data_IF_660922645484
#
_entry.id   IF_660922645484
#
_cell.length_a   1.000
_cell.length_b   1.000
_cell.length_c   1.000
_cell.angle_alpha   90.00
_cell.angle_beta   90.00
_cell.angle_gamma   90.00
#
_symmetry.space_group_name_H-M   'P 1'
#
loop_
_entity.id
_entity.type
_entity.pdbx_description
1 polymer ?
#
# COMPACT_ATOMS: atom_id res chain seq x y z
N UNK A 1 -8.38 9.32 6.62
CA UNK A 1 -9.18 7.87 5.95
C UNK A 1 -8.80 8.50 4.11
N UNK A 2 -8.13 7.88 2.99
CA UNK A 2 -8.20 7.75 1.72
C UNK A 2 -9.70 8.16 0.86
N UNK A 3 -9.63 8.67 -0.28
CA UNK A 3 -10.88 9.15 -0.97
C UNK A 3 -11.07 7.50 -1.42
N UNK A 4 -9.90 6.83 -1.65
CA UNK A 4 -10.06 5.50 -2.05
C UNK A 4 -11.08 4.88 -1.24
N UNK A 5 -10.79 4.97 0.27
CA UNK A 5 -11.31 4.19 1.23
C UNK A 5 -12.87 4.61 1.48
N UNK A 6 -13.13 5.55 0.78
CA UNK A 6 -14.80 6.39 0.78
C UNK A 6 -15.38 5.38 -0.31
N UNK A 7 -14.45 5.34 -1.46
CA UNK A 7 -15.56 4.85 -2.54
C UNK A 7 -15.72 3.28 -2.50
N UNK A 8 -14.65 2.58 -1.51
CA UNK A 8 -14.59 1.48 -1.10
C UNK A 8 -16.53 1.23 -0.35
N UNK A 9 -16.82 1.91 0.24
CA UNK A 9 -18.07 2.29 1.36
C UNK A 9 -19.16 2.60 0.38
N UNK A 10 -19.21 2.88 -0.71
CA UNK A 10 -19.92 3.63 -1.71
C UNK A 10 -20.59 1.94 -2.35
N UNK A 11 -20.07 0.73 -2.16
CA UNK A 11 -20.22 -0.08 -2.83
C UNK A 11 -21.93 -0.96 -2.43
N UNK A 12 -23.06 -1.39 -2.64
CA UNK A 12 -24.63 -1.43 -1.96
C UNK A 12 -23.61 -2.95 -1.67
N UNK A 13 -23.29 -3.23 -0.37
CA UNK A 13 -23.21 -4.39 0.13
C UNK A 13 -24.49 -4.96 1.25
N UNK A 14 -25.05 -6.19 1.41
CA UNK A 14 -25.75 -6.52 1.97
C UNK A 14 -25.44 -6.31 3.40
N UNK A 15 -26.38 -5.65 4.20
CA UNK A 15 -25.72 -4.79 5.68
C UNK A 15 -24.78 -6.23 6.52
N UNK A 16 -25.67 -7.84 6.39
CA UNK A 16 -24.85 -8.67 7.32
C UNK A 16 -23.51 -9.03 6.48
N UNK A 17 -22.76 -8.65 5.40
CA UNK A 17 -21.45 -8.25 4.54
C UNK A 17 -20.96 -7.19 5.04
N UNK A 18 -21.59 -6.51 5.09
CA UNK A 18 -21.07 -4.71 5.46
C UNK A 18 -20.63 -4.93 7.34
N UNK A 19 -21.47 -5.41 8.09
CA UNK A 19 -21.24 -6.08 9.38
C UNK A 19 -20.08 -6.89 9.58
N UNK A 20 -20.02 -7.54 8.95
CA UNK A 20 -18.53 -8.37 8.64
C UNK A 20 -17.01 -7.70 8.18
N UNK A 21 -17.38 -7.35 7.28
CA UNK A 21 -15.75 -6.05 7.01
C UNK A 21 -15.37 -5.15 8.27
N UNK A 22 -16.90 -4.32 8.87
CA UNK A 22 -16.08 -3.92 9.84
C UNK A 22 -15.83 -4.01 11.00
N UNK A 23 -15.91 -5.58 11.19
CA UNK A 23 -15.84 -6.29 12.45
C UNK A 23 -13.81 -6.73 11.76
N UNK A 24 -13.91 -7.33 10.73
CA UNK A 24 -12.33 -7.32 10.19
C UNK A 24 -12.03 -6.25 10.68
N UNK A 25 -12.26 -5.10 9.82
CA UNK A 25 -11.89 -3.91 10.32
C UNK A 25 -10.74 -3.14 11.12
N UNK A 26 -12.17 -3.37 12.11
CA UNK A 26 -11.53 -3.12 13.93
C UNK A 26 -10.59 -4.27 13.98
N UNK A 27 -10.62 -5.97 14.27
CA UNK A 27 -9.71 -6.08 14.25
C UNK A 27 -8.26 -6.08 13.38
N UNK A 28 -8.04 -5.77 12.39
CA UNK A 28 -6.90 -5.61 11.68
C UNK A 28 -6.82 -3.52 12.57
N UNK A 29 -7.18 -3.07 12.61
CA UNK A 29 -6.85 -1.47 13.03
C UNK A 29 -6.29 -2.14 14.48
N UNK A 30 -7.15 -2.89 15.59
CA UNK A 30 -6.47 -2.82 16.81
C UNK A 30 -5.26 -3.68 17.17
N UNK A 31 -4.61 -4.44 15.62
CA UNK A 31 -3.41 -5.12 15.53
C UNK A 31 -2.35 -3.79 14.86
N UNK A 32 -2.90 -3.26 14.37
CA UNK A 32 -1.98 -1.95 13.61
C UNK A 32 -1.91 -0.96 14.62
N UNK A 33 -2.81 -0.86 15.77
CA UNK A 33 -2.86 -0.08 17.26
C UNK A 33 -1.79 -0.48 18.22
N UNK A 34 -1.61 -2.41 18.00
CA UNK A 34 -0.75 -2.55 19.15
C UNK A 34 0.75 -2.27 18.55
N UNK A 35 0.99 -2.48 17.28
CA UNK A 35 2.03 -2.43 16.88
C UNK A 35 2.80 -1.56 16.32
N UNK A 36 1.91 -0.38 16.36
CA UNK A 36 2.16 1.12 16.04
C UNK A 36 2.55 2.23 17.42
N UNK A 37 2.54 1.39 18.78
CA UNK A 37 2.88 2.04 20.13
C UNK A 37 4.13 2.40 19.85
N UNK A 38 4.43 3.24 19.55
CA UNK A 38 5.43 3.94 19.69
C UNK A 38 6.21 5.21 20.40
N UNK A 39 6.61 4.65 21.62
CA UNK A 39 6.43 5.54 22.81
C UNK A 39 8.04 6.62 22.58
N UNK A 40 9.14 6.30 22.00
CA UNK A 40 10.30 6.44 21.82
C UNK A 40 10.87 6.39 20.48
N UNK A 41 11.79 7.08 20.65
CA UNK A 41 12.66 7.04 19.21
C UNK A 41 13.41 5.56 18.96
N UNK A 42 13.50 4.99 19.50
CA UNK A 42 13.62 3.50 19.40
C UNK A 42 13.09 2.54 19.62
N UNK A 43 11.86 2.96 19.93
CA UNK A 43 10.21 2.18 19.33
C UNK A 43 10.01 2.11 17.48
N UNK A 44 9.76 3.55 17.49
CA UNK A 44 9.85 4.17 16.15
C UNK A 44 11.12 3.59 15.08
N UNK A 45 12.58 3.11 15.19
CA UNK A 45 13.39 2.53 14.41
C UNK A 45 12.76 1.03 14.07
N UNK A 46 12.44 0.58 15.54
CA UNK A 46 12.02 -1.22 15.37
C UNK A 46 10.71 -1.05 14.46
N UNK A 47 9.92 -0.17 14.67
CA UNK A 47 8.53 -0.11 13.50
C UNK A 47 9.20 0.31 12.46
N UNK A 48 10.08 1.05 11.78
CA UNK A 48 10.29 1.10 10.05
C UNK A 48 10.79 -0.33 10.19
N UNK A 49 11.32 -0.95 10.94
CA UNK A 49 12.01 -2.46 10.27
C UNK A 49 10.84 -3.30 9.78
N UNK A 50 10.41 -3.27 11.13
CA UNK A 50 9.58 -4.45 11.56
C UNK A 50 8.07 -4.20 10.48
N UNK A 51 7.75 -2.71 10.02
CA UNK A 51 6.77 -2.84 9.48
C UNK A 51 6.64 -1.94 8.22
N UNK A 52 8.11 -1.57 7.77
CA UNK A 52 8.07 -1.09 6.05
C UNK A 52 9.40 -1.75 6.03
N UNK A 53 10.19 -2.20 6.24
CA UNK A 53 11.56 -2.65 5.09
C UNK A 53 10.90 -4.10 5.17
N UNK A 54 10.73 -4.67 6.88
CA UNK A 54 10.61 -6.50 6.17
C UNK A 54 9.25 -6.53 5.37
N UNK A 55 7.96 -6.24 5.56
CA UNK A 55 7.08 -6.85 4.91
C UNK A 55 7.78 -6.58 3.39
N UNK A 56 7.95 -5.00 2.89
CA UNK A 56 8.22 -4.92 1.74
C UNK A 56 9.16 -5.95 0.96
N UNK A 57 9.93 -6.08 1.58
CA UNK A 57 11.29 -7.42 1.09
C UNK A 57 10.49 -8.58 1.03
N UNK A 58 9.67 -9.36 1.99
CA UNK A 58 9.03 -10.50 1.72
C UNK A 58 8.08 -10.08 0.53
N UNK A 59 6.96 -9.07 0.72
CA UNK A 59 6.12 -9.32 -0.01
C UNK A 59 6.16 -8.87 -1.72
N UNK A 60 7.48 -8.22 -1.86
CA UNK A 60 7.88 -8.39 -2.90
C UNK A 60 8.29 -9.02 -4.10
N UNK A 61 8.67 -10.08 -3.04
CA UNK A 61 9.75 -11.00 -3.36
C UNK A 61 8.59 -12.01 -3.86
N UNK A 62 7.61 -12.55 -2.64
CA UNK A 62 6.69 -13.22 -3.31
C UNK A 62 5.76 -12.90 -4.23
N UNK A 63 5.13 -11.29 -3.97
CA UNK A 63 4.21 -10.98 -5.27
C UNK A 63 4.42 -10.96 -6.40
N UNK A 64 5.92 -10.44 -6.76
CA UNK A 64 6.26 -9.90 -8.21
C UNK A 64 7.51 -10.58 -8.52
N UNK A 65 8.66 -11.40 -7.56
CA UNK A 65 9.66 -12.52 -7.67
C UNK A 65 9.10 -13.61 -8.05
N UNK A 66 8.04 -14.26 -7.11
CA UNK A 66 7.16 -15.00 -7.34
C UNK A 66 5.78 -15.44 -8.11
N UNK A 67 4.40 -14.64 -7.82
CA UNK A 67 3.24 -14.98 -8.22
C UNK A 67 3.86 -14.04 -9.52
N UNK A 68 3.71 -12.63 -9.66
CA UNK A 68 3.37 -12.11 -11.11
C UNK A 68 4.20 -12.88 -12.34
N UNK A 69 5.42 -13.04 -11.63
CA UNK A 69 6.55 -13.82 -12.89
C UNK A 69 5.98 -15.36 -12.86
N UNK A 70 5.86 -16.09 -12.31
CA UNK A 70 4.55 -17.43 -12.98
C UNK A 70 3.60 -17.15 -13.67
N UNK A 71 2.74 -16.18 -13.24
CA UNK A 71 1.92 -16.19 -13.93
C UNK A 71 1.50 -15.20 -15.13
N UNK A 72 2.64 -14.30 -15.14
CA UNK A 72 3.14 -13.82 -16.55
C UNK A 72 3.74 -14.91 -17.34
N UNK A 73 4.58 -15.71 -17.38
CA UNK A 73 5.21 -16.91 -18.09
C UNK A 73 4.20 -17.98 -18.37
N UNK A 74 3.01 -17.95 -17.47
CA UNK A 74 2.21 -19.28 -17.64
C UNK A 74 0.66 -18.58 -18.28
N UNK A 75 0.44 -17.53 -18.77
CA UNK A 75 -0.69 -16.90 -19.07
C UNK A 75 -0.14 -15.99 -20.42
N UNK A 76 1.31 -15.88 -20.44
CA UNK A 76 1.51 -15.04 -21.15
C UNK A 76 1.36 -13.89 -21.81
N UNK A 77 0.54 -13.19 -20.79
CA UNK A 77 -0.55 -11.79 -20.76
C UNK A 77 0.10 -11.13 -19.38
N UNK A 78 1.30 -10.29 -19.42
CA UNK A 78 1.92 -9.68 -18.12
C UNK A 78 0.69 -8.64 -17.78
N UNK A 79 0.10 -7.90 -18.16
CA UNK A 79 -1.05 -7.30 -17.63
C UNK A 79 -2.09 -7.46 -16.97
N UNK A 80 -2.55 -8.24 -17.14
CA UNK A 80 -3.61 -9.96 -16.75
C UNK A 80 -2.96 -10.22 -15.08
N UNK A 81 -1.44 -10.66 -15.49
CA UNK A 81 -1.11 -11.12 -14.62
C UNK A 81 -0.59 -9.89 -13.26
N UNK A 82 -0.36 -8.55 -13.84
CA UNK A 82 -0.43 -7.08 -12.91
C UNK A 82 -1.74 -7.45 -12.00
N UNK A 83 -2.83 -7.73 -12.83
CA UNK A 83 -4.03 -6.67 -12.22
C UNK A 83 -4.21 -7.89 -11.20
N UNK A 84 -3.98 -9.82 -11.74
CA UNK A 84 -4.74 -10.83 -10.47
C UNK A 84 -3.70 -10.42 -9.57
N UNK A 85 -2.22 -10.36 -9.35
CA UNK A 85 -1.77 -10.16 -8.44
C UNK A 85 -1.57 -8.98 -7.59
N UNK A 86 -2.09 -8.14 -7.92
CA UNK A 86 -2.03 -6.68 -7.37
C UNK A 86 -3.46 -6.97 -6.42
N UNK A 87 -4.80 -7.45 -7.01
CA UNK A 87 -6.12 -8.04 -6.47
C UNK A 87 -5.89 -9.27 -5.21
N UNK A 88 -4.82 -9.70 -5.61
CA UNK A 88 -4.53 -10.93 -4.13
C UNK A 88 -3.86 -10.40 -2.91
N UNK A 89 -2.76 -9.11 -3.79
CA UNK A 89 -2.05 -8.61 -2.78
C UNK A 89 -3.19 -7.66 -1.51
N UNK A 90 -4.00 -6.71 -2.42
CA UNK A 90 -4.80 -6.30 -1.61
C UNK A 90 -5.61 -7.37 -0.78
N UNK A 91 -6.17 -8.65 -0.68
CA UNK A 91 -6.96 -9.62 -0.47
C UNK A 91 -6.33 -10.18 0.73
N UNK A 92 -5.00 -10.33 0.51
CA UNK A 92 -4.61 -11.16 2.05
C UNK A 92 -3.86 -10.05 2.82
N UNK A 93 -4.12 -8.47 3.06
CA UNK A 93 -4.08 -7.70 3.75
C UNK A 93 -5.22 -7.51 5.05
N UNK A 94 -6.31 -8.56 4.15
CA UNK A 94 -7.38 -8.38 5.43
C UNK A 94 -8.05 -7.17 5.86
N UNK A 95 -8.09 -5.97 4.89
CA UNK A 95 -8.30 -4.37 5.27
C UNK A 95 -9.52 -4.49 4.15
N UNK A 96 -10.64 -4.35 4.35
CA UNK A 96 -11.68 -4.02 3.57
C UNK A 96 -11.51 -2.71 2.98
N UNK A 97 -11.58 -1.75 3.69
CA UNK A 97 -11.77 -0.35 3.48
C UNK A 97 -10.17 0.03 2.71
N UNK A 98 -9.40 -0.40 3.01
CA UNK A 98 -8.18 -0.33 2.44
C UNK A 98 -7.57 -1.25 1.05
N UNK A 99 -8.57 -1.98 0.99
CA UNK A 99 -8.30 -2.28 -0.47
C UNK A 99 -8.25 -1.90 -1.82
N UNK A 100 -8.91 -1.36 -2.25
CA UNK A 100 -8.93 -0.59 -3.57
C UNK A 100 -7.58 0.54 -3.20
N UNK A 101 -7.14 1.26 -2.23
CA UNK A 101 -5.77 2.01 -1.82
C UNK A 101 -4.71 1.02 -2.01
N UNK A 102 -4.71 -0.70 -1.40
CA UNK A 102 -3.25 -1.47 -1.65
C UNK A 102 -3.59 -2.11 -2.96
N UNK A 103 -4.86 -2.38 -3.71
CA UNK A 103 -4.80 -2.85 -5.00
C UNK A 103 -4.11 -1.87 -5.89
N UNK A 104 -4.17 -0.33 -6.28
CA UNK A 104 -3.63 0.61 -6.62
C UNK A 104 -2.52 0.38 -6.38
N UNK A 105 -1.91 0.82 -4.69
CA UNK A 105 -0.66 0.36 -4.70
C UNK A 105 0.17 -1.37 -5.62
N UNK A 106 -0.47 -2.09 -5.44
CA UNK A 106 -0.57 -3.70 -5.74
C UNK A 106 0.13 -3.25 -7.02
N UNK A 107 -0.85 -2.88 -8.13
CA UNK A 107 -0.73 -2.27 -9.86
C UNK A 107 0.06 -1.16 -9.87
N UNK A 108 0.38 -0.50 -9.29
CA UNK A 108 1.99 0.46 -9.41
C UNK A 108 3.02 -0.21 -9.31
N UNK A 109 3.15 -1.30 -8.15
CA UNK A 109 4.61 -1.68 -8.19
C UNK A 109 4.60 -2.72 -9.15
N UNK A 110 3.51 -3.65 -9.29
CA UNK A 110 3.71 -4.41 -10.50
C UNK A 110 3.57 -3.99 -12.25
N UNK A 111 3.62 -2.73 -12.15
CA UNK A 111 4.30 -2.24 -13.25
C UNK A 111 4.87 -2.09 -13.31
N UNK A 112 5.71 -0.98 -11.98
CA UNK A 112 7.15 -1.13 -12.11
C UNK A 112 8.29 -1.78 -12.49
N UNK A 113 7.90 -3.21 -11.47
CA UNK A 113 8.72 -4.62 -11.80
C UNK A 113 8.51 -4.97 -13.41
N UNK A 114 7.23 -5.16 -14.05
CA UNK A 114 7.48 -5.47 -15.08
C UNK A 114 8.11 -4.66 -16.24
N UNK A 115 8.25 -3.38 -15.96
CA UNK A 115 8.85 -2.43 -16.45
C UNK A 115 10.68 -2.50 -16.73
N UNK A 116 10.70 -2.40 -15.49
CA UNK A 116 12.36 -2.59 -14.92
C UNK A 116 13.07 -4.05 -14.71
N UNK A 117 12.29 -5.14 -14.33
CA UNK A 117 13.02 -6.51 -14.29
C UNK A 117 13.41 -6.27 -12.86
N UNK A 118 13.48 -4.67 -12.02
CA UNK A 118 14.29 -4.68 -10.82
C UNK A 118 13.24 -5.09 -9.34
N UNK A 119 13.61 -5.77 -8.95
CA UNK A 119 13.44 -6.06 -7.35
C UNK A 119 13.20 -5.39 -6.43
N UNK A 120 14.72 -4.73 -6.95
CA UNK A 120 15.29 -3.86 -5.27
C UNK A 120 14.78 -2.35 -5.64
N UNK A 121 14.14 -2.19 -6.89
CA UNK A 121 13.37 -1.07 -7.29
C UNK A 121 12.38 -0.74 -6.85
N UNK A 122 11.27 -2.18 -6.66
CA UNK A 122 10.16 -2.22 -6.05
C UNK A 122 10.18 -2.54 -4.58
N UNK A 123 11.33 -3.23 -3.97
CA UNK A 123 11.32 -3.55 -1.84
C UNK A 123 11.33 -1.68 -1.85
N UNK A 124 12.20 -1.09 -1.89
CA UNK A 124 12.59 0.45 -1.82
C UNK A 124 11.48 1.65 -2.18
N UNK A 125 11.17 1.20 -2.90
CA UNK A 125 9.47 2.15 -3.58
C UNK A 125 8.21 1.47 -2.19
N UNK A 126 7.93 0.41 -2.28
CA UNK A 126 7.06 -0.19 -1.03
C UNK A 126 7.79 0.00 0.16
N UNK A 127 8.64 0.03 0.88
CA UNK A 127 9.13 0.44 1.97
C UNK A 127 9.56 1.70 2.35
N UNK A 128 9.41 2.65 1.39
CA UNK A 128 9.47 4.22 1.24
C UNK A 128 7.51 4.66 1.45
N UNK A 129 6.92 3.91 0.81
CA UNK A 129 5.26 4.27 1.27
C UNK A 129 5.11 3.29 2.63
N UNK A 130 5.87 2.22 3.42
CA UNK A 130 5.18 1.83 4.54
C UNK A 130 5.81 3.01 5.51
N UNK A 131 6.89 2.81 5.43
CA UNK A 131 7.64 4.41 6.35
C UNK A 131 6.86 5.61 6.33
N UNK A 132 6.58 6.29 5.18
CA UNK A 132 5.56 7.06 5.29
C UNK A 132 4.64 7.47 6.25
N UNK A 133 3.86 6.03 6.52
CA UNK A 133 3.13 5.18 7.11
C UNK A 133 3.17 6.01 8.81
N UNK A 134 3.81 4.84 8.81
CA UNK A 134 5.00 4.37 9.91
C UNK A 134 5.25 5.84 10.82
N UNK A 135 6.02 6.86 9.83
CA UNK A 135 6.09 8.34 10.29
C UNK A 135 5.59 8.84 10.54
N UNK A 136 4.30 9.14 10.02
CA UNK A 136 3.19 9.80 10.15
C UNK A 136 2.18 9.49 11.67
N UNK A 137 2.33 7.70 11.70
CA UNK A 137 1.83 7.78 13.31
C UNK A 137 3.00 8.21 14.48
N UNK A 138 3.86 7.87 13.95
CA UNK A 138 4.85 8.74 14.71
C UNK A 138 4.98 9.86 14.76
N UNK A 139 5.20 11.09 14.24
CA UNK A 139 4.50 12.66 14.51
C UNK A 139 3.19 12.75 15.05
N UNK A 140 1.98 12.28 14.76
CA UNK A 140 0.97 12.26 15.34
C UNK A 140 1.08 11.80 17.39
N UNK A 141 1.74 11.01 17.54
CA UNK A 141 1.92 10.54 18.86
C UNK A 141 2.86 11.72 19.77
N UNK A 142 3.78 11.82 18.70
CA UNK A 142 5.07 13.16 19.66
C UNK A 142 3.84 14.65 19.84
N UNK A 143 2.91 15.10 18.74
CA UNK A 143 1.76 15.37 19.66
C UNK A 143 0.72 15.16 20.36
N UNK A 144 0.60 14.32 20.38
CA UNK A 144 -0.74 13.84 21.57
C UNK A 144 -0.23 12.00 21.83
N UNK A 145 0.43 12.01 22.72
CA UNK A 145 0.80 10.36 22.57
C UNK A 145 -0.67 9.58 23.17
N UNK A 146 -1.61 9.73 23.47
CA UNK A 146 -3.19 9.45 23.82
C UNK A 146 -3.64 9.83 22.45
N UNK A 147 -3.63 9.72 21.35
CA UNK A 147 -4.33 9.96 20.08
C UNK A 147 -4.26 8.46 19.84
N UNK A 148 -5.75 7.86 19.38
CA UNK A 148 -6.06 6.62 18.67
C UNK A 148 -5.88 6.68 16.99
N UNK A 149 -4.85 5.77 16.82
CA UNK A 149 -4.10 5.90 15.59
C UNK A 149 -5.30 4.82 14.21
N UNK A 150 -5.49 4.36 14.86
CA UNK A 150 -6.71 3.55 14.28
C UNK A 150 -8.18 4.62 14.14
N UNK A 151 -8.51 5.80 14.54
CA UNK A 151 -9.60 7.46 14.62
C UNK A 151 -9.21 8.43 14.22
N UNK A 152 -7.63 8.25 14.42
CA UNK A 152 -7.02 9.55 13.87
C UNK A 152 -7.34 9.65 12.56
N UNK A 153 -8.53 10.37 12.10
CA UNK A 153 -8.72 11.01 10.82
C UNK A 153 -7.82 12.49 10.53
N UNK A 154 -7.37 12.26 9.56
CA UNK A 154 -6.17 13.49 8.96
C UNK A 154 -7.39 13.77 8.12
N UNK A 155 -7.97 14.62 8.63
CA UNK A 155 -8.78 15.67 7.69
C UNK A 155 -7.87 16.11 6.08
N UNK A 156 -7.48 15.67 5.48
CA UNK A 156 -6.74 15.67 4.54
C UNK A 156 -7.93 16.86 3.78
N UNK A 157 -7.78 17.76 3.18
CA UNK A 157 -8.69 18.42 2.41
C UNK A 157 -8.48 17.62 1.30
N UNK A 158 -10.05 16.84 0.69
CA UNK A 158 -10.03 16.71 -1.21
C UNK A 158 -9.05 16.78 -1.78
N UNK A 159 -8.38 18.03 -1.63
CA UNK A 159 -7.09 19.03 -2.79
C UNK A 159 -6.19 18.25 -2.62
N UNK A 160 -5.38 17.88 -1.24
CA UNK A 160 -4.85 16.72 -0.90
C UNK A 160 -4.87 15.40 -1.26
N UNK A 161 -5.63 15.25 -1.77
CA UNK A 161 -6.19 13.51 -2.30
C UNK A 161 -5.60 14.06 -4.26
N UNK A 162 -6.45 15.27 -4.81
CA UNK A 162 -6.18 15.58 -6.09
C UNK A 162 -4.73 15.83 -6.11
N UNK A 163 -4.02 16.51 -5.87
CA UNK A 163 -2.40 17.23 -5.75
C UNK A 163 -1.61 15.58 -5.66
N UNK A 164 -2.24 14.79 -4.79
CA UNK A 164 -1.39 12.99 -4.74
C UNK A 164 -1.33 12.65 -5.88
N UNK A 165 -2.25 12.32 -6.04
CA UNK A 165 -3.21 11.99 -7.77
C UNK A 165 -1.97 12.18 -8.64
N UNK A 166 -2.41 13.44 -8.78
CA UNK A 166 -1.68 14.51 -10.17
C UNK A 166 -0.23 14.15 -9.67
N UNK A 167 0.57 14.07 -8.93
CA UNK A 167 1.78 13.40 -8.72
C UNK A 167 2.39 12.20 -8.60
N UNK A 168 1.41 11.53 -8.15
CA UNK A 168 1.95 10.11 -8.56
C UNK A 168 1.34 9.80 -10.23
N UNK A 169 0.66 10.59 -11.15
CA UNK A 169 0.69 10.43 -12.25
C UNK A 169 1.84 10.92 -13.05
N UNK A 170 1.72 12.54 -12.96
CA UNK A 170 3.36 13.12 -13.32
C UNK A 170 4.88 12.22 -13.12
N UNK A 171 4.63 11.71 -11.65
CA UNK A 171 6.19 10.58 -11.63
C UNK A 171 5.76 9.40 -12.68
N UNK A 172 4.51 8.75 -12.64
CA UNK A 172 4.53 7.40 -13.77
C UNK A 172 4.89 8.13 -15.10
N UNK A 173 4.49 9.26 -15.34
CA UNK A 173 5.00 9.54 -16.69
C UNK A 173 6.37 9.97 -17.28
N UNK A 174 6.87 10.70 -15.88
CA UNK A 174 8.48 10.17 -15.95
C UNK A 174 8.96 9.00 -15.80
N UNK A 175 8.23 8.17 -15.27
CA UNK A 175 9.32 6.84 -14.81
C UNK A 175 8.55 6.09 -16.43
N UNK A 176 7.87 6.33 -16.95
CA UNK A 176 7.77 5.93 -18.62
C UNK A 176 8.24 6.26 -19.23
N UNK A 177 8.51 7.64 -19.61
CA UNK A 177 9.80 8.34 -20.98
C UNK A 177 11.57 7.75 -20.13
N UNK A 178 11.47 7.17 -19.26
CA UNK A 178 12.81 7.19 -18.83
C UNK A 178 13.31 5.29 -18.83
N UNK A 179 12.44 4.75 -18.06
CA UNK A 179 12.34 3.34 -18.44
C UNK A 179 11.99 2.92 -20.30
N UNK A 180 11.46 3.95 -21.22
CA UNK A 180 11.70 3.63 -22.66
C UNK A 180 13.02 4.11 -22.76
N UNK A 181 13.12 5.02 -22.75
CA UNK A 181 14.95 5.75 -22.97
C UNK A 181 15.96 4.08 -22.64
N UNK A 182 15.49 3.45 -22.28
CA UNK A 182 16.72 2.12 -21.11
C UNK A 182 15.96 1.16 -22.50
N UNK A 183 15.14 0.67 -22.64
CA UNK A 183 15.13 -0.32 -23.84
C UNK A 183 15.37 -0.39 -25.20
N UNK A 184 15.72 1.07 -25.33
CA UNK A 184 15.78 1.22 -26.74
C UNK A 184 17.63 1.72 -26.84
N UNK A 185 18.19 1.43 -25.83
CA UNK A 185 19.68 1.81 -25.62
C UNK A 185 19.85 -0.07 -26.06
#
# INVERSE_FOLDING_TARGET
>A
VSALAELTKMFPFSKLTFEKFQKAEEEYNKQVAIIGRMNNFMDYILSLIMLAILPAMFEETIFRGGLQNLLSRWWKMPIVSIVVTAVIFSIVHGSYFGFLSRAVLGFLLGWMYYRTGNLWLNIIAHAANNAFAVTMIYILRLRDPKVDVAKADVNLSVWWGVISLAVIFGLFILFERFSQYQINK
#
